data_IF_050603493447
#
_entry.id   IF_050603493447
#
_cell.length_a   1.000
_cell.length_b   1.000
_cell.length_c   1.000
_cell.angle_alpha   90.00
_cell.angle_beta   90.00
_cell.angle_gamma   90.00
#
_symmetry.space_group_name_H-M   'P 1'
#
loop_
_entity.id
_entity.type
_entity.pdbx_description
1 polymer ?
#
# COMPACT_ATOMS: atom_id res chain seq x y z
N UNK A 1 4.93 6.63 10.07
CA UNK A 1 5.33 8.22 9.83
C UNK A 1 4.22 8.80 10.27
N UNK A 2 4.29 9.72 11.79
CA UNK A 2 3.45 10.58 12.36
C UNK A 2 3.58 11.79 11.56
N UNK A 3 2.38 12.42 11.30
CA UNK A 3 2.20 13.68 10.73
C UNK A 3 1.79 14.90 11.24
N UNK A 4 2.24 16.18 11.48
CA UNK A 4 1.84 17.33 11.80
C UNK A 4 1.74 18.26 10.89
N UNK A 5 0.29 18.33 10.30
CA UNK A 5 0.18 19.57 9.28
C UNK A 5 -0.43 21.36 10.18
N UNK A 6 0.13 22.07 9.83
CA UNK A 6 0.01 23.50 10.36
C UNK A 6 -0.39 23.89 8.82
N UNK A 7 -1.82 24.25 9.24
CA UNK A 7 -2.04 25.19 8.32
C UNK A 7 -2.59 26.67 8.20
N UNK A 8 -2.04 27.56 7.68
CA UNK A 8 -2.30 28.84 7.82
C UNK A 8 -3.07 29.71 6.81
N UNK A 9 -4.37 29.79 6.89
CA UNK A 9 -4.97 30.98 6.35
C UNK A 9 -5.03 32.41 6.40
N UNK A 10 -4.17 32.55 5.59
CA UNK A 10 -4.41 34.26 5.42
C UNK A 10 -5.44 34.73 5.23
N UNK A 11 -6.59 35.59 5.87
CA UNK A 11 -8.32 35.55 5.94
C UNK A 11 -7.51 37.56 5.06
N UNK A 12 -7.46 37.91 3.57
CA UNK A 12 -7.36 39.04 3.29
C UNK A 12 -9.22 39.92 3.86
N UNK A 13 -8.82 41.39 4.51
CA UNK A 13 -9.65 41.78 4.49
C UNK A 13 -10.62 42.59 3.69
N UNK A 14 -11.61 42.68 3.90
CA UNK A 14 -12.84 43.29 2.93
C UNK A 14 -12.80 45.20 3.02
N UNK A 15 -11.97 45.42 1.99
CA UNK A 15 -11.91 47.20 1.89
C UNK A 15 -13.09 47.79 2.11
N UNK A 16 -13.95 47.10 1.41
CA UNK A 16 -15.24 47.96 1.04
C UNK A 16 -16.23 48.27 2.50
N UNK A 17 -15.94 47.10 3.23
CA UNK A 17 -16.32 47.24 4.68
C UNK A 17 -15.54 47.95 5.75
N UNK A 18 -14.61 48.62 5.64
CA UNK A 18 -13.61 49.86 6.12
C UNK A 18 -12.38 48.75 6.63
N UNK A 19 -12.33 47.17 6.54
CA UNK A 19 -11.79 46.53 6.62
C UNK A 19 -10.29 46.56 6.26
N UNK A 20 -9.14 46.73 6.94
CA UNK A 20 -7.51 46.66 6.53
C UNK A 20 -6.16 45.71 7.05
N UNK A 21 -7.08 45.26 7.73
CA UNK A 21 -5.52 44.29 8.87
C UNK A 21 -5.93 42.96 8.05
N UNK A 22 -5.24 41.51 7.95
CA UNK A 22 -5.14 40.61 7.41
C UNK A 22 -5.16 39.49 8.55
N UNK A 23 -6.26 38.96 8.97
CA UNK A 23 -6.31 37.89 10.02
C UNK A 23 -5.81 36.34 9.69
N UNK A 24 -4.42 35.91 10.66
CA UNK A 24 -4.77 34.72 10.33
C UNK A 24 -4.97 33.79 10.95
N UNK A 25 -5.96 32.26 10.34
CA UNK A 25 -6.29 31.35 11.32
C UNK A 25 -5.05 30.52 10.95
N UNK A 26 -4.97 30.22 12.44
CA UNK A 26 -4.07 28.62 12.03
C UNK A 26 -4.88 27.63 12.19
N UNK A 27 -4.72 26.32 11.96
CA UNK A 27 -5.03 25.19 13.15
C UNK A 27 -3.76 24.01 12.88
N UNK A 28 -3.60 23.74 13.72
CA UNK A 28 -3.04 22.29 13.86
C UNK A 28 -3.68 21.47 13.87
N UNK A 29 -3.39 19.88 13.01
CA UNK A 29 -3.65 18.73 12.72
C UNK A 29 -2.68 17.60 12.86
N UNK A 30 -2.83 16.92 14.09
CA UNK A 30 -1.92 15.84 14.52
C UNK A 30 -2.61 14.53 14.24
N UNK A 31 -1.99 14.04 13.40
CA UNK A 31 -2.49 12.28 13.54
C UNK A 31 -1.43 11.25 13.32
N UNK A 32 -1.58 9.88 14.01
CA UNK A 32 -0.53 9.05 14.59
C UNK A 32 -0.50 8.47 13.05
N UNK A 33 0.64 8.01 12.66
CA UNK A 33 1.07 7.63 11.53
C UNK A 33 0.77 6.13 11.30
N UNK A 34 0.34 6.19 9.78
CA UNK A 34 0.89 4.53 9.29
C UNK A 34 2.08 4.58 8.98
N UNK A 35 2.69 3.02 9.51
CA UNK A 35 4.32 3.02 9.27
C UNK A 35 3.89 1.95 8.11
N UNK A 36 4.97 3.01 6.97
CA UNK A 36 5.49 1.78 5.93
C UNK A 36 6.40 1.22 6.47
N UNK A 37 6.68 -0.28 5.73
CA UNK A 37 7.92 -1.03 6.03
C UNK A 37 9.05 -0.44 5.76
N UNK A 38 9.13 -0.17 4.57
CA UNK A 38 10.34 0.41 3.98
C UNK A 38 10.06 2.29 3.22
N UNK A 39 11.53 3.03 3.54
CA UNK A 39 10.94 4.03 2.90
C UNK A 39 12.54 4.38 2.13
N UNK A 40 12.90 4.95 1.50
CA UNK A 40 13.55 5.52 0.38
C UNK A 40 13.28 7.02 0.00
N UNK A 41 13.77 8.15 0.78
CA UNK A 41 13.41 9.27 -0.44
C UNK A 41 12.17 9.28 -0.02
N UNK A 42 11.18 9.70 -0.82
CA UNK A 42 9.83 9.99 -1.23
C UNK A 42 9.42 8.94 -2.11
N UNK A 43 9.66 7.75 -1.83
CA UNK A 43 9.34 6.11 -2.13
C UNK A 43 9.05 5.70 -0.89
N UNK A 44 7.85 5.23 -0.72
CA UNK A 44 7.09 4.28 0.23
C UNK A 44 6.81 2.58 -0.22
N UNK A 45 7.54 1.95 0.77
CA UNK A 45 7.06 0.26 0.18
C UNK A 45 6.40 -0.63 0.92
N UNK A 46 5.99 -1.35 0.69
CA UNK A 46 5.12 -2.10 1.82
C UNK A 46 5.25 -3.61 0.81
N UNK A 47 5.51 -4.75 1.87
CA UNK A 47 5.65 -6.05 1.19
C UNK A 47 4.47 -6.83 1.74
N UNK A 48 3.36 -7.02 0.76
CA UNK A 48 2.66 -7.68 1.13
C UNK A 48 2.43 -8.96 0.83
N UNK A 49 2.32 -9.95 1.75
CA UNK A 49 2.77 -10.90 0.56
C UNK A 49 1.24 -12.57 1.60
N UNK A 50 0.66 -12.10 2.75
CA UNK A 50 -0.38 -13.04 2.89
C UNK A 50 -1.47 -12.40 3.53
N UNK A 51 -1.30 -10.64 4.33
CA UNK A 51 -1.99 -10.37 4.89
C UNK A 51 -3.55 -10.30 4.69
N UNK A 52 -4.64 -10.26 5.64
CA UNK A 52 -5.96 -10.15 5.32
C UNK A 52 -6.21 -9.16 4.41
N UNK A 53 -7.05 -9.54 3.34
CA UNK A 53 -7.64 -8.47 2.21
C UNK A 53 -8.22 -6.80 3.03
N UNK A 54 -8.67 -7.21 4.04
CA UNK A 54 -8.95 -6.04 4.76
C UNK A 54 -7.78 -4.86 5.32
N UNK A 55 -6.51 -5.58 4.94
CA UNK A 55 -5.14 -4.27 5.27
C UNK A 55 -4.71 -3.81 4.60
N UNK A 56 -5.27 -4.31 2.87
CA UNK A 56 -4.63 -3.75 1.36
C UNK A 56 -5.85 -2.15 1.11
N UNK A 57 -6.84 -2.22 1.74
CA UNK A 57 -7.39 -1.17 1.73
C UNK A 57 -6.87 0.20 2.54
N UNK A 58 -6.66 0.00 4.09
CA UNK A 58 -5.99 0.63 4.87
C UNK A 58 -4.29 1.06 4.25
N UNK A 59 -3.47 0.34 3.65
CA UNK A 59 -2.45 0.44 3.18
C UNK A 59 -2.79 1.66 1.79
N UNK A 60 -3.44 1.22 0.64
CA UNK A 60 -3.55 2.33 -0.54
C UNK A 60 -3.95 3.46 0.31
N UNK A 61 -5.39 3.68 1.59
CA UNK A 61 -5.85 4.84 2.19
C UNK A 61 -4.55 5.32 2.64
N UNK A 62 -3.26 4.92 3.15
CA UNK A 62 -2.11 5.73 3.38
C UNK A 62 -1.50 6.22 2.32
N UNK A 63 -1.02 5.30 1.77
CA UNK A 63 -0.78 5.83 0.44
C UNK A 63 -1.12 6.71 -0.08
N UNK A 64 -2.36 7.52 -0.41
CA UNK A 64 -2.92 8.54 -0.82
C UNK A 64 -2.38 9.47 0.18
N UNK A 65 -2.98 9.43 1.65
CA UNK A 65 -2.44 10.41 2.22
C UNK A 65 -1.59 10.78 2.42
N UNK A 66 -0.06 10.68 2.35
CA UNK A 66 1.09 10.61 2.33
C UNK A 66 1.13 11.27 0.87
N UNK A 67 0.74 10.73 0.14
CA UNK A 67 1.08 11.51 -1.29
C UNK A 67 -0.04 13.04 -0.92
N UNK A 68 -0.80 12.86 -0.75
CA UNK A 68 -1.72 13.97 -0.87
C UNK A 68 -0.96 15.25 0.43
N UNK A 69 -0.07 14.78 1.07
CA UNK A 69 0.33 15.85 2.02
C UNK A 69 2.00 15.85 1.62
N UNK A 70 1.93 15.29 0.39
CA UNK A 70 3.43 15.35 -0.60
C UNK A 70 4.67 14.91 0.48
N UNK A 71 4.19 13.87 1.35
CA UNK A 71 5.74 13.00 2.21
C UNK A 71 6.36 11.99 0.90
N UNK A 72 5.38 11.78 -0.05
CA UNK A 72 5.63 10.25 -0.82
C UNK A 72 5.40 11.00 -2.40
N UNK A 73 6.24 10.62 -3.52
CA UNK A 73 5.79 10.55 -4.58
C UNK A 73 5.30 9.78 -5.44
N UNK A 74 5.39 8.15 -5.08
CA UNK A 74 5.00 7.48 -5.34
C UNK A 74 5.03 5.78 -4.32
N UNK A 75 3.91 5.07 -4.39
CA UNK A 75 4.11 4.27 -3.28
C UNK A 75 3.79 2.93 -4.27
N UNK A 76 5.19 1.84 -3.43
CA UNK A 76 4.85 0.07 -4.58
C UNK A 76 4.71 -0.47 -3.60
N UNK A 77 3.99 -1.15 -4.14
CA UNK A 77 3.50 -2.49 -2.94
C UNK A 77 3.89 -3.40 -3.91
N UNK A 78 4.63 -4.42 -2.81
CA UNK A 78 5.34 -5.85 -3.38
C UNK A 78 4.44 -7.01 -2.96
N UNK A 79 4.08 -7.58 -3.95
CA UNK A 79 2.94 -8.58 -3.23
C UNK A 79 3.16 -9.75 -4.22
N UNK A 80 1.61 -10.81 -4.28
CA UNK A 80 1.89 -11.99 -5.36
C UNK A 80 1.23 -12.51 -6.11
N UNK A 81 0.83 -13.22 -7.50
CA UNK A 81 -0.31 -13.82 -8.18
C UNK A 81 -0.36 -14.70 -7.01
N UNK A 82 -1.88 -15.43 -7.34
CA UNK A 82 -2.53 -16.16 -6.50
C UNK A 82 -2.58 -17.40 -7.23
N UNK A 83 -3.05 -18.22 -8.12
CA UNK A 83 -3.51 -19.21 -8.88
C UNK A 83 -2.02 -19.70 -9.13
N UNK A 84 -0.89 -19.11 -9.84
CA UNK A 84 0.00 -19.50 -10.74
C UNK A 84 0.66 -20.59 -8.97
N UNK A 85 0.99 -19.39 -8.31
CA UNK A 85 1.58 -19.72 -6.75
C UNK A 85 0.89 -20.71 -6.11
N UNK A 86 0.02 -20.84 -6.09
CA UNK A 86 -0.40 -21.79 -5.51
C UNK A 86 -0.51 -23.41 -6.15
N UNK A 87 -0.38 -23.57 -7.35
CA UNK A 87 -0.23 -24.25 -8.59
C UNK A 87 1.25 -24.60 -7.93
N UNK A 88 2.24 -23.78 -8.18
CA UNK A 88 3.57 -24.01 -8.21
C UNK A 88 3.64 -24.77 -6.48
N UNK A 89 3.36 -23.99 -5.14
CA UNK A 89 3.03 -24.97 -3.96
C UNK A 89 2.65 -25.93 -3.79
N UNK A 90 1.61 -26.31 -4.16
CA UNK A 90 1.11 -27.47 -4.87
C UNK A 90 2.25 -28.40 -5.34
N UNK A 91 2.62 -28.37 -6.38
CA UNK A 91 3.72 -29.07 -7.14
C UNK A 91 5.00 -29.35 -5.98
N UNK A 92 5.47 -28.67 -5.51
CA UNK A 92 6.89 -28.03 -4.49
C UNK A 92 6.38 -29.04 -3.33
N UNK A 93 5.06 -28.90 -2.99
CA UNK A 93 4.41 -29.47 -1.81
C UNK A 93 4.96 -31.32 -2.16
N UNK A 94 4.12 -31.71 -3.17
CA UNK A 94 4.38 -32.80 -3.98
C UNK A 94 5.51 -33.23 -3.91
N UNK A 95 5.93 -32.81 -4.33
CA UNK A 95 7.75 -33.25 -4.44
C UNK A 95 8.54 -33.25 -2.78
N UNK A 96 8.29 -32.44 -2.04
CA UNK A 96 8.37 -32.57 -0.57
C UNK A 96 7.95 -33.85 0.27
N UNK A 97 7.48 -34.53 -0.55
CA UNK A 97 6.78 -35.67 -0.17
C UNK A 97 5.12 -35.37 1.15
N UNK A 98 4.77 -34.41 0.62
CA UNK A 98 3.12 -34.18 1.32
C UNK A 98 2.18 -34.86 0.39
N UNK A 99 1.54 -34.99 1.32
CA UNK A 99 -0.06 -35.38 0.88
C UNK A 99 -0.74 -34.82 0.11
N UNK A 100 -1.33 -35.13 -0.75
CA UNK A 100 -1.75 -33.96 -1.55
C UNK A 100 -3.35 -32.94 -1.02
N UNK A 101 -3.66 -33.30 0.25
CA UNK A 101 -4.31 -32.58 1.03
C UNK A 101 -3.83 -31.43 2.21
N UNK A 102 -2.53 -32.06 2.42
CA UNK A 102 -1.59 -30.59 2.54
C UNK A 102 -0.85 -29.76 1.96
N UNK A 103 -1.04 -30.06 0.32
CA UNK A 103 0.20 -29.30 -0.24
C UNK A 103 -1.46 -28.77 -1.13
N UNK A 104 -2.29 -29.22 -1.16
CA UNK A 104 -3.75 -28.48 -1.43
C UNK A 104 -4.05 -26.69 -0.78
N UNK A 105 -3.39 -27.00 0.43
CA UNK A 105 -3.74 -25.79 1.38
C UNK A 105 -2.66 -24.99 1.49
N UNK A 106 -1.11 -25.15 0.52
CA UNK A 106 -0.44 -24.20 -0.17
C UNK A 106 -1.21 -22.96 -0.17
N UNK A 107 -0.48 -21.66 0.33
CA UNK A 107 -1.38 -20.18 -0.60
C UNK A 107 -2.77 -20.56 -0.88
N UNK A 108 -3.52 -21.31 -0.13
CA UNK A 108 -4.94 -22.07 -0.16
C UNK A 108 -6.03 -20.49 -0.26
N UNK A 109 -5.63 -19.86 1.05
CA UNK A 109 -6.19 -18.62 1.35
C UNK A 109 -6.59 -17.44 0.12
N UNK A 110 -8.02 -17.53 -0.05
CA UNK A 110 -8.18 -16.62 -1.25
C UNK A 110 -8.67 -15.17 -0.41
N UNK A 111 -8.74 -14.64 0.79
CA UNK A 111 -9.05 -13.48 1.17
C UNK A 111 -7.55 -12.77 1.68
N UNK A 112 -6.75 -13.03 1.40
CA UNK A 112 -5.33 -12.43 1.46
C UNK A 112 -5.03 -11.25 0.31
N UNK A 113 -3.98 -10.20 0.79
CA UNK A 113 -3.76 -9.39 -0.29
C UNK A 113 -2.71 -10.95 -1.08
N UNK A 114 -2.92 -10.17 -2.70
CA UNK A 114 -2.66 -10.66 -3.63
C UNK A 114 -3.05 -10.05 -5.32
N UNK A 115 -2.49 -10.03 -6.05
CA UNK A 115 -2.92 -9.07 -7.70
C UNK A 115 -4.30 -9.30 -7.74
N UNK A 116 -5.06 -10.38 -7.44
CA UNK A 116 -6.27 -10.38 -7.65
C UNK A 116 -7.58 -9.42 -6.71
N UNK A 117 -7.08 -9.65 -5.47
CA UNK A 117 -7.69 -8.44 -4.65
C UNK A 117 -7.07 -6.90 -4.65
N UNK A 118 -5.88 -6.46 -5.36
CA UNK A 118 -5.37 -5.15 -5.64
C UNK A 118 -5.97 -4.81 -6.86
N UNK A 119 -5.85 -5.59 -7.93
CA UNK A 119 -6.27 -5.17 -9.77
C UNK A 119 -7.40 -4.35 -9.13
N UNK A 120 -8.53 -4.51 -8.75
CA UNK A 120 -9.82 -3.83 -9.15
C UNK A 120 -9.64 -2.61 -8.11
N UNK A 121 -9.07 -2.86 -6.84
CA UNK A 121 -8.64 -1.70 -6.06
C UNK A 121 -8.17 -0.60 -6.93
N UNK A 122 -7.01 -0.51 -7.67
CA UNK A 122 -6.31 0.26 -8.55
C UNK A 122 -6.63 0.40 -9.23
N UNK A 123 -8.13 -0.31 -10.00
CA UNK A 123 -8.55 0.16 -11.15
C UNK A 123 -9.74 1.14 -10.65
N UNK A 124 -10.24 1.28 -9.85
CA UNK A 124 -10.95 2.14 -9.01
C UNK A 124 -10.63 3.31 -8.87
N UNK A 125 -9.41 3.10 -8.47
CA UNK A 125 -8.41 4.33 -8.10
C UNK A 125 -8.36 4.60 -6.44
N UNK A 126 -8.90 3.77 -5.61
CA UNK A 126 -8.64 3.59 -4.45
C UNK A 126 -7.29 4.49 -3.92
N UNK A 127 -6.09 4.51 -4.48
CA UNK A 127 -5.07 4.99 -3.56
C UNK A 127 -5.25 6.60 -4.19
N UNK A 128 -6.28 6.94 -4.62
CA UNK A 128 -6.52 8.73 -4.55
C UNK A 128 -5.84 8.90 -6.37
N UNK A 129 -5.13 10.20 -5.88
CA UNK A 129 -3.94 10.79 -6.85
C UNK A 129 -2.68 10.19 -6.68
N UNK A 130 -2.39 9.01 -5.54
CA UNK A 130 -0.95 8.74 -5.51
C UNK A 130 -0.76 7.57 -6.84
N UNK A 131 0.50 7.93 -7.37
CA UNK A 131 0.77 6.68 -8.13
C UNK A 131 1.25 5.60 -7.43
N UNK A 132 0.99 4.63 -8.29
CA UNK A 132 1.23 3.23 -7.30
C UNK A 132 1.86 2.23 -7.89
N UNK A 133 2.53 1.47 -7.52
CA UNK A 133 3.52 0.32 -8.37
C UNK A 133 3.03 -1.08 -7.94
N UNK A 134 2.81 -1.83 -8.77
CA UNK A 134 2.18 -3.49 -7.56
C UNK A 134 3.75 -4.35 -8.67
N UNK A 135 4.38 -4.52 -7.86
CA UNK A 135 5.32 -6.26 -8.24
C UNK A 135 4.89 -7.53 -7.55
N UNK A 136 4.42 -8.45 -8.37
CA UNK A 136 3.90 -9.44 -7.98
C UNK A 136 5.00 -10.52 -8.32
N UNK A 137 5.26 -11.16 -6.94
CA UNK A 137 6.11 -12.26 -7.18
C UNK A 137 5.03 -13.41 -8.04
N UNK A 138 5.52 -13.96 -8.60
CA UNK A 138 4.96 -15.22 -9.25
C UNK A 138 5.51 -16.67 -9.47
N UNK A 139 5.03 -17.14 -10.49
CA UNK A 139 6.03 -18.84 -10.67
C UNK A 139 7.11 -18.60 -11.51
N UNK A 140 7.24 -17.78 -12.38
CA UNK A 140 7.91 -17.42 -13.09
C UNK A 140 9.82 -16.49 -12.16
N UNK A 141 9.26 -16.28 -11.36
CA UNK A 141 10.06 -15.92 -10.05
C UNK A 141 10.52 -16.45 -9.15
N UNK A 142 9.71 -18.00 -9.84
CA UNK A 142 10.90 -19.03 -8.83
C UNK A 142 12.23 -19.32 -9.02
N UNK A 143 13.27 -19.07 -8.08
CA UNK A 143 14.58 -19.83 -8.53
C UNK A 143 14.72 -20.75 -7.94
N UNK A 144 15.09 -22.17 -8.46
CA UNK A 144 15.39 -22.82 -7.34
C UNK A 144 16.85 -22.73 -6.69
N UNK A 145 17.30 -23.23 -5.37
CA UNK A 145 18.22 -22.96 -4.69
C UNK A 145 19.56 -23.40 -5.81
N UNK A 146 20.25 -22.09 -6.14
CA UNK A 146 21.38 -23.00 -6.89
C UNK A 146 21.92 -23.17 -5.54
N UNK A 147 22.36 -24.88 -5.42
CA UNK A 147 23.28 -25.03 -4.34
C UNK A 147 24.59 -24.45 -4.02
N UNK A 148 24.92 -24.08 -3.27
CA UNK A 148 26.40 -23.72 -2.35
C UNK A 148 26.78 -24.96 -2.11
#
# INVERSE_FOLDING_TARGET
MDTQIRLALKKMPYRAAGENTAKVAETEVFNEGYKVDNFVDRVALDVEWNAKDGNLDRDLSAYRALYESALIDVAVMITRTQTDLRELGYALGIEAGLGHERARRILGTTTTTNTEKLRPRMQRGDSGGCPLLAIAICQRTWAEHAGE
#
